data_IF_527354718147
#
_entry.id   IF_527354718147
#
_cell.length_a   1.000
_cell.length_b   1.000
_cell.length_c   1.000
_cell.angle_alpha   90.00
_cell.angle_beta   90.00
_cell.angle_gamma   90.00
#
_symmetry.space_group_name_H-M   'P 1'
#
loop_
_entity.id
_entity.type
_entity.pdbx_description
1 polymer ?
#
# COMPACT_ATOMS: atom_id res chain seq x y z
N UNK A 1 -5.59 25.41 -7.44
CA UNK A 1 -4.99 24.67 -7.33
C UNK A 1 -5.24 23.63 -8.44
N UNK A 2 -3.77 23.12 -8.79
CA UNK A 2 -4.12 22.31 -9.99
C UNK A 2 -4.63 20.43 -9.37
N UNK A 3 -5.48 20.01 -10.49
CA UNK A 3 -6.11 19.05 -9.85
C UNK A 3 -4.59 17.82 -9.73
N UNK A 4 -4.56 16.91 -8.78
CA UNK A 4 -3.48 16.13 -8.62
C UNK A 4 -3.53 15.30 -9.55
N UNK A 5 -2.36 15.40 -10.66
CA UNK A 5 -2.00 14.83 -11.85
C UNK A 5 -2.06 12.99 -11.61
N UNK A 6 -3.30 12.13 -11.58
CA UNK A 6 -3.28 10.47 -11.49
C UNK A 6 -2.21 10.03 -11.93
N UNK A 7 -1.50 9.02 -11.20
CA UNK A 7 -0.73 7.69 -11.82
C UNK A 7 -1.58 6.52 -11.73
N UNK A 8 -1.34 6.01 -12.81
CA UNK A 8 -2.30 4.43 -13.06
C UNK A 8 -1.34 3.17 -12.44
N UNK A 9 -1.74 2.69 -12.21
CA UNK A 9 -0.99 1.29 -11.85
C UNK A 9 -2.41 -0.13 -11.88
N UNK A 10 -1.74 -1.18 -13.29
CA UNK A 10 -2.59 -2.27 -13.13
C UNK A 10 -2.20 -3.10 -11.92
N UNK A 11 -3.95 -3.44 -11.26
CA UNK A 11 -3.87 -4.71 -10.38
C UNK A 11 -4.73 -5.52 -10.23
N UNK A 12 -5.01 -7.17 -10.16
CA UNK A 12 -5.56 -8.01 -9.99
C UNK A 12 -6.64 -7.61 -9.37
N UNK A 13 -8.15 -8.25 -9.43
CA UNK A 13 -8.67 -8.31 -8.65
C UNK A 13 -8.60 -10.21 -7.73
N UNK A 14 -8.67 -10.27 -6.63
CA UNK A 14 -8.33 -11.26 -5.66
C UNK A 14 -9.90 -10.88 -5.37
N UNK A 15 -9.79 -12.80 -4.31
CA UNK A 15 -11.05 -12.87 -3.38
C UNK A 15 -10.17 -12.52 -2.15
N UNK A 16 -11.40 -12.02 -1.40
CA UNK A 16 -11.09 -11.57 -0.11
C UNK A 16 -11.89 -12.55 1.15
N UNK A 17 -11.49 -12.09 2.13
CA UNK A 17 -11.98 -13.19 3.21
C UNK A 17 -13.23 -12.68 3.41
N UNK A 18 -14.07 -12.03 2.59
CA UNK A 18 -15.85 -12.03 2.62
C UNK A 18 -16.26 -11.53 4.13
N UNK A 19 -15.41 -10.87 5.10
CA UNK A 19 -15.69 -10.31 6.29
C UNK A 19 -16.46 -8.80 6.10
N UNK A 20 -15.83 -8.18 4.87
CA UNK A 20 -16.14 -6.69 4.76
C UNK A 20 -17.66 -6.55 4.13
N UNK A 21 -17.80 -7.96 3.54
CA UNK A 21 -19.40 -7.61 2.63
C UNK A 21 -20.35 -9.25 3.05
N UNK A 22 -19.69 -9.59 4.67
CA UNK A 22 -20.90 -10.05 5.13
C UNK A 22 -20.95 -11.61 4.48
N UNK A 23 -20.17 -11.93 3.69
CA UNK A 23 -19.89 -13.32 2.84
C UNK A 23 -19.57 -14.51 3.68
N UNK A 24 -18.60 -13.97 4.49
CA UNK A 24 -17.97 -15.32 5.03
C UNK A 24 -18.89 -15.81 6.08
N UNK A 25 -18.72 -16.79 6.04
CA UNK A 25 -19.82 -18.32 7.31
C UNK A 25 -19.25 -17.71 8.77
N UNK A 26 -18.16 -17.33 9.08
CA UNK A 26 -17.20 -17.74 9.81
C UNK A 26 -17.29 -15.78 10.60
N UNK A 27 -17.22 -14.82 9.93
CA UNK A 27 -17.56 -13.81 10.91
C UNK A 27 -19.19 -13.75 11.26
N UNK A 28 -18.06 -12.98 12.78
CA UNK A 28 -19.77 -12.70 13.53
C UNK A 28 -20.52 -11.17 13.22
N UNK A 29 -20.05 -11.22 11.86
CA UNK A 29 -20.83 -9.90 11.43
C UNK A 29 -21.64 -10.08 9.93
N UNK A 30 -23.11 -10.86 10.05
CA UNK A 30 -23.78 -11.11 9.13
C UNK A 30 -24.44 -9.97 8.38
N UNK A 31 -23.99 -8.98 8.57
CA UNK A 31 -24.42 -7.62 7.56
C UNK A 31 -23.08 -7.58 6.66
N UNK A 32 -21.76 -7.81 7.38
CA UNK A 32 -20.24 -7.55 6.51
C UNK A 32 -20.40 -6.26 7.77
N UNK A 33 -18.55 -5.98 7.87
CA UNK A 33 -18.28 -4.49 8.49
C UNK A 33 -18.61 -3.71 7.99
N UNK A 34 -18.40 -3.29 6.57
CA UNK A 34 -18.62 -2.26 5.92
C UNK A 34 -20.16 -1.84 6.53
N UNK A 35 -21.18 -2.26 5.90
CA UNK A 35 -22.29 -2.32 6.54
C UNK A 35 -22.15 -1.46 7.66
N UNK A 36 -21.79 -2.52 9.10
CA UNK A 36 -22.03 -1.66 10.44
C UNK A 36 -20.97 -0.55 10.70
N UNK A 37 -20.22 -0.34 9.80
CA UNK A 37 -19.33 0.96 10.14
C UNK A 37 -19.76 2.06 9.67
N UNK A 38 -20.88 1.85 8.55
CA UNK A 38 -20.82 3.07 7.83
C UNK A 38 -21.75 4.47 8.38
N UNK A 39 -22.55 3.58 9.47
CA UNK A 39 -23.60 4.97 10.34
C UNK A 39 -22.03 5.78 11.29
N UNK A 40 -21.29 5.13 11.70
CA UNK A 40 -20.23 5.38 12.62
C UNK A 40 -18.98 6.35 11.60
N UNK A 41 -19.00 5.98 10.34
CA UNK A 41 -18.12 6.87 9.41
C UNK A 41 -19.05 8.21 9.23
N UNK A 42 -20.52 7.86 8.97
CA UNK A 42 -21.26 9.06 8.59
C UNK A 42 -21.19 10.13 9.67
N UNK A 43 -21.08 9.84 10.91
CA UNK A 43 -21.30 10.19 12.23
C UNK A 43 -19.36 10.83 12.31
N UNK A 44 -18.36 10.43 11.83
CA UNK A 44 -17.16 10.98 11.64
C UNK A 44 -16.74 11.89 10.77
N UNK A 45 -18.09 11.76 9.70
CA UNK A 45 -17.72 13.29 8.88
C UNK A 45 -17.56 12.42 7.38
N UNK A 46 -17.66 10.97 7.23
CA UNK A 46 -17.34 10.44 5.82
C UNK A 46 -17.93 9.55 5.23
N UNK A 47 -19.14 10.07 4.87
CA UNK A 47 -20.20 9.34 4.42
C UNK A 47 -20.12 8.24 3.47
N UNK A 48 -20.35 6.98 3.69
CA UNK A 48 -19.97 5.93 3.13
C UNK A 48 -21.44 5.14 1.77
N UNK A 49 -22.38 6.00 2.02
CA UNK A 49 -23.61 5.39 1.36
C UNK A 49 -23.36 5.71 -0.53
N UNK A 50 -22.65 6.03 -1.01
CA UNK A 50 -22.46 6.04 -2.46
C UNK A 50 -21.49 4.57 -2.80
N UNK A 51 -21.25 4.25 -1.88
CA UNK A 51 -20.05 3.15 -1.93
C UNK A 51 -21.11 1.47 -1.53
N UNK A 52 -20.39 0.53 -2.56
CA UNK A 52 -21.33 -0.73 -2.31
C UNK A 52 -20.91 -1.00 -0.69
N UNK A 53 -21.62 -1.87 -0.07
CA UNK A 53 -20.84 -2.46 1.62
C UNK A 53 -20.44 -3.48 1.71
N UNK A 54 -19.12 -3.43 0.80
CA UNK A 54 -18.39 -4.66 0.23
C UNK A 54 -16.58 -3.58 -0.12
N UNK A 55 -15.64 -4.36 -0.31
CA UNK A 55 -14.17 -4.24 -0.73
C UNK A 55 -14.00 -5.16 -1.86
N UNK A 56 -13.49 -4.20 -2.76
CA UNK A 56 -12.88 -5.00 -3.41
C UNK A 56 -11.33 -5.16 -3.21
N UNK A 57 -10.73 -6.61 -3.17
CA UNK A 57 -9.17 -7.04 -3.20
C UNK A 57 -8.55 -6.95 -4.68
N UNK A 58 -7.48 -5.74 -4.74
CA UNK A 58 -6.88 -5.37 -5.71
C UNK A 58 -5.03 -6.14 -5.15
N UNK A 59 -4.45 -6.84 -5.75
CA UNK A 59 -3.36 -7.26 -5.59
C UNK A 59 -2.52 -6.84 -6.77
N UNK A 60 -1.43 -6.19 -6.16
CA UNK A 60 -0.03 -5.83 -6.92
C UNK A 60 1.31 -6.13 -6.55
N UNK A 61 1.03 -7.42 -6.23
CA UNK A 61 2.21 -8.01 -6.36
C UNK A 61 2.86 -8.29 -7.38
N UNK A 62 4.48 -8.68 -6.94
CA UNK A 62 5.04 -8.61 -6.05
C UNK A 62 5.59 -7.29 -5.04
N UNK A 63 4.81 -6.30 -5.58
CA UNK A 63 5.04 -4.89 -5.13
C UNK A 63 4.59 -4.36 -3.87
N UNK A 64 4.51 -3.33 -2.78
CA UNK A 64 4.64 -2.84 -1.90
C UNK A 64 3.99 -1.74 -2.30
N UNK A 65 2.66 -1.08 -0.97
CA UNK A 65 2.25 0.04 -1.32
C UNK A 65 2.53 1.06 0.29
N UNK A 66 3.26 2.25 -0.16
CA UNK A 66 4.07 3.22 0.81
C UNK A 66 2.41 4.51 0.69
N UNK A 67 1.62 4.11 1.71
CA UNK A 67 0.63 5.44 1.50
C UNK A 67 0.71 6.42 2.90
N UNK A 68 0.41 7.35 2.67
CA UNK A 68 0.81 8.56 3.22
C UNK A 68 0.06 9.84 3.27
N UNK A 69 -0.42 10.32 3.93
CA UNK A 69 -1.60 11.53 4.20
C UNK A 69 -2.77 11.33 3.53
N UNK A 70 -3.56 10.67 4.24
CA UNK A 70 -4.89 9.92 4.07
C UNK A 70 -5.76 11.45 3.65
N UNK A 71 -7.06 11.31 3.01
CA UNK A 71 -7.93 12.07 2.49
C UNK A 71 -8.81 12.35 3.95
N UNK A 72 -9.18 10.80 4.47
CA UNK A 72 -9.38 11.06 5.74
C UNK A 72 -8.92 9.66 6.76
N UNK A 73 -8.67 10.02 7.99
CA UNK A 73 -7.83 9.35 9.22
C UNK A 73 -8.77 9.56 10.57
N UNK A 74 -9.74 8.38 10.69
CA UNK A 74 -10.74 8.13 11.57
C UNK A 74 -9.86 7.43 12.82
N UNK A 75 -9.64 7.70 13.56
CA UNK A 75 -8.64 7.45 15.09
C UNK A 75 -9.98 7.09 16.32
N UNK A 76 -9.39 5.76 16.49
CA UNK A 76 -10.00 4.81 17.51
C UNK A 76 -11.65 5.17 17.56
N UNK A 77 -12.59 4.92 16.42
CA UNK A 77 -13.23 4.81 15.71
C UNK A 77 -14.20 3.33 16.79
N UNK A 78 -14.96 3.83 18.01
CA UNK A 78 -15.90 2.46 17.91
C UNK A 78 -16.93 2.57 17.39
N UNK A 79 -16.96 1.22 16.76
CA UNK A 79 -17.88 0.77 15.67
C UNK A 79 -19.15 -0.69 15.80
N UNK A 80 -18.12 -1.33 17.52
CA UNK A 80 -18.86 -2.12 18.24
C UNK A 80 -17.95 -2.69 19.64
N UNK A 81 -18.69 -3.72 20.56
CA UNK A 81 -18.00 -3.41 21.88
C UNK A 81 -16.91 -4.84 21.41
N UNK A 82 -17.00 -5.42 20.61
CA UNK A 82 -16.18 -7.09 20.38
C UNK A 82 -15.06 -6.74 20.64
N UNK A 83 -14.35 -5.30 20.28
CA UNK A 83 -12.76 -5.14 20.88
C UNK A 83 -12.73 -3.78 20.87
N UNK A 84 -11.31 -3.86 21.17
CA UNK A 84 -10.60 -2.44 21.40
C UNK A 84 -11.66 -1.26 19.92
N UNK A 85 -11.55 0.03 20.08
CA UNK A 85 -11.74 0.72 18.79
C UNK A 85 -10.32 1.08 17.99
N UNK A 86 -10.46 1.05 16.55
CA UNK A 86 -10.21 0.39 15.60
C UNK A 86 -9.59 2.29 14.83
N UNK A 87 -8.32 2.50 14.02
CA UNK A 87 -8.15 3.18 13.68
C UNK A 87 -8.26 3.05 11.70
N UNK A 88 -8.42 4.26 11.17
CA UNK A 88 -9.41 3.79 9.56
C UNK A 88 -8.44 5.38 8.57
N UNK A 89 -7.80 5.29 7.94
CA UNK A 89 -7.26 6.13 6.46
C UNK A 89 -8.25 5.76 5.33
N UNK A 90 -8.68 6.82 4.86
CA UNK A 90 -9.12 6.66 3.19
C UNK A 90 -8.30 7.66 2.53
N UNK A 91 -8.17 7.23 1.31
CA UNK A 91 -7.53 7.88 0.53
C UNK A 91 -8.41 7.76 -1.18
N UNK A 92 -8.97 8.95 -1.54
CA UNK A 92 -9.81 9.13 -3.21
C UNK A 92 -8.94 8.49 -3.96
N UNK A 93 -9.27 7.68 -5.04
CA UNK A 93 -8.93 7.52 -5.92
C UNK A 93 -9.93 7.10 -7.13
N UNK A 94 -9.41 6.84 -8.34
CA UNK A 94 -9.83 6.30 -9.49
C UNK A 94 -9.58 4.94 -9.75
N UNK A 95 -10.69 4.27 -10.48
CA UNK A 95 -11.00 2.89 -10.59
C UNK A 95 -11.26 2.77 -11.71
N UNK A 96 -10.77 1.89 -12.24
CA UNK A 96 -11.36 1.39 -14.37
C UNK A 96 -10.93 0.00 -14.47
N UNK A 97 -12.07 -0.56 -14.91
CA UNK A 97 -11.14 -2.15 -15.78
C UNK A 97 -10.06 -1.32 -16.86
N UNK A 98 -9.19 -2.53 -17.31
CA UNK A 98 -8.18 -2.43 -17.54
C UNK A 98 -8.71 -2.20 -19.24
N UNK A 99 -9.81 -2.68 -19.70
CA UNK A 99 -10.08 -2.26 -21.32
C UNK A 99 -10.28 -1.00 -21.99
N UNK A 100 -10.06 -0.67 -22.60
CA UNK A 100 -10.39 0.38 -23.52
C UNK A 100 -11.41 1.28 -23.39
N UNK A 101 -11.47 2.34 -22.90
CA UNK A 101 -12.88 3.31 -23.17
C UNK A 101 -13.24 3.22 -22.20
N UNK A 102 -13.14 2.77 -21.23
CA UNK A 102 -14.02 2.21 -19.55
C UNK A 102 -14.01 3.19 -19.09
N UNK A 103 -14.90 3.91 -18.10
CA UNK A 103 -15.45 5.07 -17.30
C UNK A 103 -14.66 4.49 -16.12
N UNK A 104 -14.05 5.99 -16.03
CA UNK A 104 -13.18 5.89 -14.45
C UNK A 104 -14.63 6.41 -13.41
N UNK A 105 -14.27 5.48 -12.37
CA UNK A 105 -15.38 5.21 -11.35
C UNK A 105 -14.22 6.61 -10.00
N UNK A 106 -15.30 6.89 -9.26
CA UNK A 106 -14.70 7.59 -7.58
C UNK A 106 -14.61 6.26 -6.93
N UNK A 107 -13.27 6.27 -6.41
CA UNK A 107 -13.45 5.15 -5.41
C UNK A 107 -12.61 5.33 -4.01
N UNK A 108 -12.75 4.77 -2.68
CA UNK A 108 -11.90 4.85 -1.82
C UNK A 108 -11.03 3.82 -1.62
N UNK A 109 -9.82 3.73 -1.57
CA UNK A 109 -9.13 2.96 -0.38
C UNK A 109 -9.40 3.04 1.26
N UNK A 110 -9.66 2.02 1.31
CA UNK A 110 -10.26 1.22 2.47
C UNK A 110 -9.42 0.73 3.66
N UNK A 111 -8.37 1.31 4.68
CA UNK A 111 -7.35 0.89 5.04
C UNK A 111 -7.31 0.79 6.90
N UNK A 112 -7.88 -0.06 6.92
CA UNK A 112 -7.56 -0.28 8.27
C UNK A 112 -6.21 -0.31 9.17
N UNK A 113 -6.14 0.38 10.14
CA UNK A 113 -4.49 0.27 10.74
C UNK A 113 -4.30 -1.01 11.65
N UNK A 114 -3.03 -1.90 10.86
CA UNK A 114 -2.83 -2.77 11.85
C UNK A 114 -2.37 -2.45 13.22
N UNK A 115 -2.18 -1.88 13.51
CA UNK A 115 -1.56 -1.68 14.94
C UNK A 115 -2.70 -1.43 16.09
N UNK A 116 -4.43 -1.37 15.38
CA UNK A 116 -5.11 -1.09 15.96
C UNK A 116 -6.22 -2.23 15.65
N UNK A 117 -6.17 -3.08 14.75
CA UNK A 117 -6.60 -4.09 14.12
C UNK A 117 -5.80 -5.60 14.19
N UNK A 118 -5.84 -5.91 15.15
CA UNK A 118 -4.84 -6.84 15.77
C UNK A 118 -5.20 -8.30 15.17
N UNK A 119 -6.48 -8.61 14.42
CA UNK A 119 -6.69 -9.62 13.67
C UNK A 119 -6.41 -9.27 11.74
N UNK A 120 -5.48 -8.35 11.43
CA UNK A 120 -5.76 -8.18 10.13
C UNK A 120 -4.18 -7.97 9.54
N UNK A 121 -3.77 -8.77 9.34
CA UNK A 121 -2.65 -9.21 8.41
C UNK A 121 -3.03 -9.40 6.86
N UNK A 122 -2.91 -8.20 6.32
CA UNK A 122 -2.92 -8.01 4.63
C UNK A 122 -1.18 -8.09 4.23
N UNK A 123 -1.17 -8.90 2.72
CA UNK A 123 0.08 -8.37 2.22
C UNK A 123 0.09 -7.30 1.77
N UNK A 124 1.72 -6.28 1.92
CA UNK A 124 1.28 -5.68 1.51
C UNK A 124 1.62 -4.79 0.18
N UNK A 125 1.39 -5.70 -0.97
CA UNK A 125 0.38 -5.36 -2.20
C UNK A 125 -0.75 -5.19 -2.58
N UNK A 126 -1.56 -5.21 -1.64
CA UNK A 126 -2.89 -5.60 -1.22
C UNK A 126 -3.81 -4.59 -1.35
N UNK A 127 -4.40 -3.92 -1.93
CA UNK A 127 -5.65 -2.86 -1.11
C UNK A 127 -6.78 -2.81 -1.36
N UNK A 128 -7.72 -2.74 -0.46
CA UNK A 128 -9.06 -2.96 -0.15
C UNK A 128 -9.29 -1.62 -0.64
N UNK A 129 -10.70 -1.54 -1.35
CA UNK A 129 -11.27 -0.44 -2.33
C UNK A 129 -12.73 -0.41 -1.79
N UNK A 130 -13.83 0.62 -2.08
CA UNK A 130 -14.51 0.76 -1.47
C UNK A 130 -15.20 1.83 -2.76
N UNK A 131 -15.93 0.72 -3.81
CA UNK A 131 -16.50 1.69 -4.76
C UNK A 131 -18.09 1.39 -5.17
N UNK A 132 -18.61 2.34 -5.93
CA UNK A 132 -20.13 2.60 -6.41
C UNK A 132 -20.45 1.01 -6.99
N UNK A 133 -21.86 0.45 -6.27
CA UNK A 133 -22.34 -0.70 -6.78
C UNK A 133 -21.91 -0.41 -8.18
N UNK A 134 -22.04 -1.85 -9.05
CA UNK A 134 -21.58 -2.06 -10.11
C UNK A 134 -21.58 -3.66 -10.81
N UNK A 135 -21.74 -3.94 -11.93
CA UNK A 135 -22.12 -5.23 -12.15
C UNK A 135 -21.03 -6.15 -11.79
N UNK A 136 -21.35 -7.65 -12.29
CA UNK A 136 -20.43 -9.04 -11.86
C UNK A 136 -19.23 -8.71 -11.61
N UNK A 137 -18.86 -9.31 -10.70
CA UNK A 137 -17.33 -8.76 -10.77
C UNK A 137 -16.35 -10.34 -10.66
N UNK A 138 -15.19 -10.73 -11.37
CA UNK A 138 -14.13 -12.65 -11.46
C UNK A 138 -13.70 -12.15 -11.21
N UNK A 139 -13.18 -12.41 -10.03
CA UNK A 139 -11.23 -12.83 -9.28
C UNK A 139 -10.59 -13.29 -10.59
N UNK A 140 -9.59 -12.73 -11.24
CA UNK A 140 -8.18 -12.26 -11.98
C UNK A 140 -8.74 -11.51 -13.25
N UNK A 141 -10.07 -10.69 -12.95
CA UNK A 141 -10.15 -9.70 -13.58
C UNK A 141 -9.14 -8.62 -13.23
N UNK A 142 -8.31 -7.73 -14.35
CA UNK A 142 -7.77 -6.44 -14.40
C UNK A 142 -8.22 -4.96 -14.13
N UNK A 143 -7.75 -4.10 -13.48
CA UNK A 143 -8.16 -2.97 -13.17
C UNK A 143 -6.83 -2.62 -12.86
N UNK A 144 -6.94 -1.21 -13.44
CA UNK A 144 -6.26 0.28 -13.13
C UNK A 144 -6.51 1.46 -11.68
N UNK A 145 -5.88 1.42 -11.18
CA UNK A 145 -6.15 2.26 -10.08
C UNK A 145 -5.27 3.51 -10.47
N UNK A 146 -5.92 4.61 -10.21
CA UNK A 146 -5.38 6.62 -10.64
C UNK A 146 -4.99 6.67 -8.75
N UNK A 147 -4.08 7.14 -8.60
CA UNK A 147 -3.70 7.77 -6.91
C UNK A 147 -2.55 8.43 -7.43
N UNK A 148 -2.95 9.68 -6.51
CA UNK A 148 -1.55 10.66 -6.49
C UNK A 148 -0.18 10.01 -6.12
N UNK A 149 0.62 10.36 -7.23
CA UNK A 149 1.51 9.43 -6.48
C UNK A 149 2.87 10.08 -5.47
N UNK A 150 2.64 11.47 -4.99
CA UNK A 150 2.87 11.91 -3.88
C UNK A 150 2.46 11.69 -2.64
N UNK A 151 1.67 10.40 -2.26
CA UNK A 151 0.71 10.60 -1.06
C UNK A 151 0.62 8.68 -1.57
N UNK A 152 0.62 8.26 -2.39
CA UNK A 152 0.78 6.45 -2.65
C UNK A 152 1.56 6.48 -3.37
N UNK A 153 2.52 5.43 -3.18
CA UNK A 153 3.95 5.18 -4.08
C UNK A 153 3.70 3.68 -3.94
N UNK A 154 3.67 2.49 -4.92
CA UNK A 154 4.40 1.56 -4.77
C UNK A 154 6.09 0.80 -5.46
N UNK A 155 5.83 0.91 -4.60
CA UNK A 155 7.31 0.28 -4.37
C UNK A 155 7.72 -1.17 -4.91
N UNK A 156 8.45 -1.15 -5.80
CA UNK A 156 9.19 -2.90 -5.98
C UNK A 156 10.29 -2.86 -5.82
N UNK A 157 10.23 -4.07 -4.55
CA UNK A 157 11.54 -3.91 -4.00
C UNK A 157 12.95 -4.56 -4.97
N UNK A 158 12.17 -5.22 -5.95
CA UNK A 158 13.87 -6.18 -6.35
C UNK A 158 14.19 -5.11 -7.60
N UNK A 159 12.86 -4.21 -7.95
CA UNK A 159 13.63 -2.80 -9.15
C UNK A 159 14.26 -1.87 -8.14
N UNK A 160 14.18 -1.48 -7.14
CA UNK A 160 14.67 -0.91 -6.37
C UNK A 160 16.23 -0.85 -5.48
N UNK A 161 16.20 -2.34 -5.26
CA UNK A 161 17.73 -2.44 -5.26
C UNK A 161 18.04 -2.78 -5.96
N UNK A 162 18.15 -3.09 -7.67
CA UNK A 162 18.78 -3.32 -8.44
C UNK A 162 19.44 -1.85 -8.90
N UNK A 163 18.53 -0.88 -8.71
CA UNK A 163 18.46 0.76 -8.79
C UNK A 163 19.38 1.28 -7.73
N UNK A 164 19.39 0.45 -6.38
CA UNK A 164 20.47 0.63 -5.56
C UNK A 164 21.67 0.42 -5.91
N UNK A 165 22.39 -0.82 -6.41
CA UNK A 165 23.03 -1.20 -6.73
C UNK A 165 24.09 -0.42 -7.65
N UNK A 166 22.94 -0.32 -8.72
CA UNK A 166 23.55 0.94 -9.36
C UNK A 166 24.09 2.53 -9.07
N UNK A 167 23.31 2.90 -8.22
CA UNK A 167 23.68 4.23 -7.17
C UNK A 167 25.09 3.86 -6.51
N UNK A 168 25.12 2.49 -5.80
CA UNK A 168 26.37 2.38 -5.40
C UNK A 168 27.70 1.58 -6.03
N UNK A 169 27.46 1.51 -7.05
CA UNK A 169 28.68 0.70 -7.84
C UNK A 169 29.96 1.62 -8.02
N UNK A 170 30.12 3.09 -8.55
CA UNK A 170 31.27 3.78 -8.02
C UNK A 170 31.64 4.18 -6.81
N UNK A 171 30.73 4.49 -5.92
CA UNK A 171 30.94 4.59 -4.54
C UNK A 171 32.01 3.58 -4.44
N UNK A 172 31.22 2.67 -4.62
CA UNK A 172 32.02 1.07 -3.49
C UNK A 172 33.50 1.08 -4.39
N UNK A 173 33.65 0.99 -5.99
CA UNK A 173 34.71 1.12 -6.30
C UNK A 173 35.93 2.13 -6.10
N UNK A 174 35.22 2.91 -5.72
CA UNK A 174 36.82 4.22 -5.14
C UNK A 174 36.92 4.24 -3.81
N UNK A 175 36.08 3.55 -2.75
CA UNK A 175 36.42 3.40 -1.76
C UNK A 175 36.47 1.65 -1.17
N UNK A 176 36.62 1.17 -1.56
CA UNK A 176 36.45 -0.41 -1.42
C UNK A 176 35.60 -0.70 -0.16
N UNK A 177 36.39 -1.51 0.86
CA UNK A 177 35.91 -1.70 2.02
C UNK A 177 35.96 -1.21 2.66
N UNK A 178 36.87 0.39 2.33
CA UNK A 178 36.31 1.46 3.72
C UNK A 178 34.93 1.97 2.90
N UNK A 179 34.17 1.82 2.14
CA UNK A 179 33.06 2.17 2.43
C UNK A 179 31.68 1.67 3.44
N UNK A 180 32.25 0.50 3.61
CA UNK A 180 31.41 -0.15 4.35
C UNK A 180 31.87 -0.40 6.12
N UNK A 181 32.38 0.64 6.09
CA UNK A 181 33.51 0.80 7.98
C UNK A 181 32.08 0.81 9.04
N UNK A 182 30.86 1.96 8.88
CA UNK A 182 30.59 2.86 8.99
C UNK A 182 29.03 1.90 8.27
N UNK A 183 28.50 1.11 7.98
CA UNK A 183 27.36 0.73 7.42
C UNK A 183 26.30 0.31 8.35
N UNK A 184 26.53 0.64 9.46
CA UNK A 184 25.16 0.76 10.30
C UNK A 184 23.50 1.24 9.51
N UNK A 185 22.41 0.36 9.58
CA UNK A 185 21.32 0.86 9.12
C UNK A 185 21.01 2.68 9.55
N UNK A 186 20.99 3.49 10.88
CA UNK A 186 20.68 4.20 11.16
C UNK A 186 21.33 5.22 10.01
N UNK A 187 22.63 5.12 10.30
CA UNK A 187 23.78 6.09 9.29
C UNK A 187 23.56 6.02 7.96
N UNK A 188 22.96 4.91 7.28
CA UNK A 188 22.86 4.46 5.94
C UNK A 188 21.57 5.02 5.54
N UNK A 189 20.62 5.04 6.51
CA UNK A 189 19.07 5.83 6.03
C UNK A 189 19.30 7.17 6.03
N UNK A 190 20.30 7.76 6.77
CA UNK A 190 20.61 9.03 6.93
C UNK A 190 21.21 9.38 5.96
N UNK A 191 22.47 8.69 5.35
CA UNK A 191 23.48 9.20 4.19
C UNK A 191 22.21 9.13 3.24
N UNK A 192 21.49 7.80 2.65
CA UNK A 192 20.65 7.91 1.54
C UNK A 192 19.70 8.87 1.40
N UNK A 193 19.23 9.15 2.91
CA UNK A 193 17.97 10.16 2.74
C UNK A 193 18.04 12.03 1.89
N UNK A 194 19.99 11.99 2.46
CA UNK A 194 20.12 13.22 1.52
C UNK A 194 20.56 13.21 0.21
N UNK A 195 21.36 11.51 -0.21
CA UNK A 195 21.95 11.88 -1.54
C UNK A 195 20.88 10.89 -2.73
N UNK A 196 20.20 10.18 -2.21
CA UNK A 196 18.83 9.26 -2.84
C UNK A 196 17.59 8.39 -2.06
N UNK A 197 16.99 9.75 -1.76
CA UNK A 197 15.88 9.49 -0.50
C UNK A 197 14.95 8.04 -0.89
N UNK A 198 15.00 8.16 -2.46
CA UNK A 198 14.04 6.85 -2.71
C UNK A 198 14.72 5.48 -2.36
N UNK A 199 15.36 5.23 -2.36
CA UNK A 199 16.12 4.21 -1.39
C UNK A 199 15.92 3.97 -0.08
N UNK A 200 15.61 5.13 0.38
CA UNK A 200 14.93 4.64 2.12
C UNK A 200 13.99 4.15 2.53
N UNK A 201 12.74 3.86 0.85
CA UNK A 201 11.89 3.01 1.16
C UNK A 201 11.86 1.56 0.85
N UNK A 202 13.41 1.23 0.95
CA UNK A 202 13.81 -0.07 1.28
C UNK A 202 13.43 -0.86 2.52
N UNK A 203 13.39 -1.75 2.98
CA UNK A 203 13.53 -1.96 4.78
C UNK A 203 14.97 -2.47 5.32
N UNK A 204 15.20 -2.38 5.94
CA UNK A 204 16.92 -2.39 7.05
C UNK A 204 17.30 -3.64 6.42
N UNK A 205 17.01 -4.28 6.10
CA UNK A 205 17.21 -6.23 6.14
C UNK A 205 17.24 -6.24 4.74
N UNK A 206 16.43 -4.95 3.21
CA UNK A 206 16.37 -5.21 2.35
C UNK A 206 17.76 -4.18 1.97
N UNK A 207 18.48 -3.32 2.45
CA UNK A 207 19.14 -2.49 2.60
C UNK A 207 20.42 -3.47 2.45
N UNK A 208 20.38 -3.56 3.62
CA UNK A 208 21.77 -4.29 4.14
C UNK A 208 22.38 -6.18 3.40
N UNK A 209 21.00 -6.27 2.70
CA UNK A 209 21.33 -7.42 2.40
C UNK A 209 21.79 -6.77 0.17
N UNK A 210 21.37 -5.70 -0.43
CA UNK A 210 21.80 -4.59 -1.05
C UNK A 210 23.01 -4.32 -0.89
N UNK A 211 23.31 -3.98 0.45
CA UNK A 211 24.95 -3.53 0.25
C UNK A 211 25.86 -4.96 0.53
N UNK A 212 25.32 -5.74 1.17
CA UNK A 212 26.47 -6.80 1.10
C UNK A 212 26.38 -7.50 -0.59
N UNK A 213 25.27 -7.26 -1.20
CA UNK A 213 25.45 -7.83 -2.67
C UNK A 213 26.48 -7.02 -3.53
N UNK A 214 26.20 -5.41 -3.20
CA UNK A 214 27.33 -4.19 -3.55
C UNK A 214 29.07 -4.79 -3.10
N UNK A 215 28.86 -5.04 -2.15
CA UNK A 215 30.64 -5.49 -1.36
C UNK A 215 31.05 -6.56 -2.25
N UNK A 216 30.19 -7.71 -2.48
CA UNK A 216 30.57 -8.93 -3.61
C UNK A 216 31.13 -8.98 -4.93
N UNK A 217 30.44 -7.52 -5.69
CA UNK A 217 29.87 -7.14 -6.80
C UNK A 217 30.98 -5.90 -7.09
N UNK A 218 31.22 -5.49 -6.13
CA UNK A 218 31.95 -4.10 -6.44
C UNK A 218 33.35 -3.94 -5.54
N UNK A 219 33.97 -4.83 -4.48
CA UNK A 219 35.19 -4.81 -3.80
C UNK A 219 35.92 -5.79 -5.00
N UNK A 220 37.27 -5.52 -5.03
CA UNK A 220 37.99 -6.54 -5.57
C UNK A 220 37.97 -7.51 -4.49
N UNK A 221 37.99 -9.06 -5.55
CA UNK A 221 38.35 -10.04 -4.57
C UNK A 221 39.45 -9.96 -4.27
N UNK A 222 39.99 -11.17 -2.81
CA UNK A 222 41.29 -11.24 -2.52
C UNK A 222 42.30 -12.18 -3.98
#
# INVERSE_FOLDING_TARGET
MAEPQLRWWEGTLVEGHGVASGRSSSSPYPAGTIALQTPHFAAAGLDLSPFQPATLNLDFGPSRWRLQHPDHCIERLRWTDRHPPETFSFWRCGLRRSAAGTAVLEALIYYPHPETKRAHHQPQGLLELLAPPRGPLRPGGRFALGLDPRRCRLIQPARLRARLLEFLKFRVLAAQDGFFQDSDPPALRAWLAQHWSEACDLTDDELLATLQQARQLYTEGP
#
